data_IF_189191588850
#
_entry.id   IF_189191588850
#
_cell.length_a   1.000
_cell.length_b   1.000
_cell.length_c   1.000
_cell.angle_alpha   90.00
_cell.angle_beta   90.00
_cell.angle_gamma   90.00
#
_symmetry.space_group_name_H-M   'P 1'
#
loop_
_entity.id
_entity.type
_entity.pdbx_description
1 polymer ?
#
# COMPACT_ATOMS: atom_id res chain seq x y z
N UNK A 1 13.47 -14.25 5.51
CA UNK A 1 12.51 -13.57 6.29
C UNK A 1 11.38 -14.98 7.14
N UNK A 2 10.89 -15.19 6.43
CA UNK A 2 9.73 -16.47 7.41
C UNK A 2 10.66 -17.33 8.51
N UNK A 3 11.80 -17.65 7.89
CA UNK A 3 13.06 -18.48 9.57
C UNK A 3 12.59 -17.37 10.58
N UNK A 4 12.94 -15.83 10.75
CA UNK A 4 12.82 -15.19 11.61
C UNK A 4 11.48 -15.11 12.01
N UNK A 5 10.59 -14.60 11.03
CA UNK A 5 9.21 -14.81 11.57
C UNK A 5 9.01 -15.93 12.62
N UNK A 6 9.27 -17.03 11.78
CA UNK A 6 8.71 -17.96 13.05
C UNK A 6 9.81 -18.20 13.69
N UNK A 7 10.73 -17.72 14.75
CA UNK A 7 11.67 -17.36 15.68
C UNK A 7 11.42 -16.30 16.10
N UNK A 8 10.81 -15.44 15.89
CA UNK A 8 9.61 -14.53 16.35
C UNK A 8 8.22 -14.73 17.23
N UNK A 9 7.63 -16.54 17.07
CA UNK A 9 6.55 -16.68 17.46
C UNK A 9 5.54 -16.30 16.08
N UNK A 10 5.50 -15.66 14.94
CA UNK A 10 4.87 -15.59 13.75
C UNK A 10 4.77 -16.39 13.01
N UNK A 11 3.18 -17.42 13.22
CA UNK A 11 2.91 -18.71 12.35
C UNK A 11 2.29 -17.86 11.09
N UNK A 12 2.34 -16.94 10.53
CA UNK A 12 1.78 -16.84 9.03
C UNK A 12 2.08 -15.25 9.07
N UNK A 13 2.27 -15.00 7.59
CA UNK A 13 2.28 -13.77 7.31
C UNK A 13 1.55 -13.61 5.62
N UNK A 14 1.54 -12.26 5.13
CA UNK A 14 1.12 -11.34 4.10
C UNK A 14 2.08 -10.71 3.37
N UNK A 15 2.61 -11.39 2.31
CA UNK A 15 3.89 -10.28 1.64
C UNK A 15 3.16 -8.88 0.61
N UNK A 16 3.95 -8.38 0.52
CA UNK A 16 3.35 -7.01 -0.12
C UNK A 16 4.04 -6.87 -1.56
N UNK A 17 3.41 -6.68 -2.61
CA UNK A 17 3.04 -6.45 -3.94
C UNK A 17 4.56 -6.04 -4.71
N UNK A 18 5.40 -4.60 -4.22
CA UNK A 18 6.32 -3.84 -4.33
C UNK A 18 7.59 -4.93 -4.06
N UNK A 19 8.09 -5.86 -4.65
CA UNK A 19 9.13 -6.89 -4.89
C UNK A 19 9.62 -6.53 -6.83
N UNK A 20 10.30 -7.61 -7.06
CA UNK A 20 11.32 -7.11 -8.48
C UNK A 20 10.98 -8.95 -8.91
N UNK A 21 9.99 -8.46 -9.79
CA UNK A 21 9.13 -8.21 -10.27
C UNK A 21 8.07 -7.82 -8.85
N UNK A 22 7.61 -6.79 -9.44
CA UNK A 22 5.86 -6.27 -8.80
C UNK A 22 5.10 -7.60 -8.60
N UNK A 23 4.60 -7.92 -7.76
CA UNK A 23 3.15 -8.86 -8.21
C UNK A 23 1.72 -8.11 -8.51
N UNK A 24 1.94 -7.96 -9.69
CA UNK A 24 0.70 -6.68 -10.57
C UNK A 24 0.32 -7.89 -11.53
N UNK A 25 0.36 -9.25 -11.27
CA UNK A 25 0.29 -9.91 -12.59
C UNK A 25 -0.21 -11.49 -11.90
N UNK A 26 -0.93 -11.97 -12.46
CA UNK A 26 -2.26 -13.32 -11.42
C UNK A 26 -0.35 -14.17 -11.39
N UNK A 27 0.50 -14.05 -13.36
CA UNK A 27 1.57 -15.18 -13.40
C UNK A 27 2.72 -14.93 -12.22
N UNK A 28 2.64 -13.45 -12.11
CA UNK A 28 3.75 -13.54 -11.02
C UNK A 28 3.53 -13.66 -9.22
N UNK A 29 1.96 -13.25 -9.48
CA UNK A 29 1.26 -13.91 -8.14
C UNK A 29 1.80 -15.51 -7.90
N UNK A 30 1.40 -16.30 -8.58
CA UNK A 30 1.52 -17.36 -8.82
C UNK A 30 2.93 -18.16 -8.66
N UNK A 31 3.54 -17.44 -9.38
CA UNK A 31 5.50 -17.72 -9.30
C UNK A 31 5.61 -17.62 -7.66
N UNK A 32 5.08 -16.41 -6.99
CA UNK A 32 5.21 -16.52 -5.15
C UNK A 32 4.96 -17.37 -4.11
N UNK A 33 3.54 -18.13 -4.76
CA UNK A 33 3.13 -19.20 -3.83
C UNK A 33 3.98 -20.24 -4.23
N UNK A 34 4.38 -20.87 -5.56
CA UNK A 34 5.34 -21.63 -5.70
C UNK A 34 6.52 -21.94 -4.89
N UNK A 35 7.11 -20.29 -5.06
CA UNK A 35 8.52 -20.32 -4.51
C UNK A 35 8.45 -20.17 -3.11
N UNK A 36 7.09 -19.79 -2.14
CA UNK A 36 7.03 -19.91 -0.82
C UNK A 36 6.50 -21.35 -0.54
N UNK A 37 5.90 -22.07 -1.28
CA UNK A 37 5.42 -23.56 -1.14
C UNK A 37 6.79 -24.58 -0.84
N UNK A 38 7.88 -24.16 -1.45
CA UNK A 38 9.38 -24.86 -1.39
C UNK A 38 10.23 -24.65 0.14
N UNK A 39 9.60 -22.69 0.04
CA UNK A 39 10.85 -22.31 0.80
C UNK A 39 10.57 -21.47 2.40
N UNK A 40 9.04 -21.54 2.29
CA UNK A 40 8.60 -21.28 3.45
C UNK A 40 8.80 -21.86 4.97
N UNK A 41 8.83 -21.19 5.95
CA UNK A 41 9.02 -22.10 7.54
C UNK A 41 7.56 -21.54 7.97
N UNK A 42 6.67 -20.67 7.42
CA UNK A 42 5.66 -19.81 7.90
C UNK A 42 4.41 -20.33 6.94
N UNK A 43 3.17 -19.99 7.76
CA UNK A 43 1.78 -20.23 6.87
C UNK A 43 2.51 -18.77 6.04
N UNK A 44 1.63 -18.26 4.72
CA UNK A 44 1.69 -17.29 3.20
C UNK A 44 0.71 -17.09 3.04
N UNK A 45 0.39 -15.81 2.67
CA UNK A 45 -0.64 -15.59 1.61
C UNK A 45 0.81 -14.04 1.10
N UNK A 46 -0.52 -13.63 0.10
CA UNK A 46 0.30 -12.78 -0.67
C UNK A 46 -0.91 -11.50 -1.33
N UNK A 47 -0.72 -9.99 -0.98
CA UNK A 47 -1.45 -9.10 -2.05
C UNK A 47 -1.27 -8.95 -3.32
N UNK A 48 -2.50 -8.57 -4.24
CA UNK A 48 -2.37 -8.24 -5.42
C UNK A 48 -2.05 -6.96 -5.59
N UNK A 49 -0.86 -6.55 -6.19
CA UNK A 49 -0.45 -5.24 -6.33
C UNK A 49 -1.42 -4.71 -7.53
N UNK A 50 -2.09 -3.53 -7.17
CA UNK A 50 -2.48 -2.40 -8.50
C UNK A 50 -1.83 -1.32 -8.80
N UNK A 51 -2.01 -1.17 -10.07
CA UNK A 51 -1.00 -0.34 -11.20
C UNK A 51 -1.96 0.83 -11.77
N UNK A 52 -1.85 1.96 -12.30
CA UNK A 52 -3.10 2.40 -13.16
C UNK A 52 -3.16 1.78 -14.58
N UNK A 53 -2.33 1.00 -14.85
CA UNK A 53 -2.26 0.18 -15.99
C UNK A 53 -3.39 -1.37 -15.58
N UNK A 54 -3.37 -2.32 -14.73
CA UNK A 54 -3.71 -3.48 -14.52
C UNK A 54 -4.67 -3.69 -13.97
N UNK A 55 -6.03 -2.90 -14.20
CA UNK A 55 -7.23 -3.63 -13.49
C UNK A 55 -7.97 -4.68 -13.97
N UNK A 56 -7.25 -5.47 -15.26
CA UNK A 56 -8.07 -7.01 -15.74
C UNK A 56 -7.38 -7.75 -15.05
N UNK A 57 -6.05 -7.44 -14.81
CA UNK A 57 -5.35 -8.72 -13.45
C UNK A 57 -5.82 -8.13 -12.14
N UNK A 58 -6.22 -7.47 -11.46
CA UNK A 58 -6.56 -7.12 -10.25
C UNK A 58 -7.83 -7.14 -10.02
N UNK A 59 -8.97 -7.79 -11.59
CA UNK A 59 -10.14 -8.49 -11.62
C UNK A 59 -10.12 -9.71 -11.65
N UNK A 60 -9.23 -10.23 -11.84
CA UNK A 60 -9.00 -11.36 -11.76
C UNK A 60 -8.40 -12.80 -10.34
N UNK A 61 -8.03 -11.57 -9.35
CA UNK A 61 -7.83 -12.11 -8.57
C UNK A 61 -8.86 -12.94 -7.65
N UNK A 62 -8.37 -14.38 -7.20
CA UNK A 62 -9.11 -14.96 -6.20
C UNK A 62 -9.32 -14.54 -5.27
N UNK A 63 -10.47 -14.41 -4.67
CA UNK A 63 -10.45 -14.18 -3.32
C UNK A 63 -10.59 -14.94 -1.93
N UNK A 64 -10.03 -16.33 -2.57
CA UNK A 64 -9.64 -17.43 -1.81
C UNK A 64 -8.35 -17.95 -0.99
N UNK A 65 -7.35 -17.06 -2.15
CA UNK A 65 -6.17 -17.74 -2.16
C UNK A 65 -5.42 -16.23 -1.72
N UNK A 66 -6.27 -15.07 -2.02
CA UNK A 66 -5.22 -13.51 -2.23
C UNK A 66 -5.60 -12.93 -1.00
N UNK A 67 -4.76 -12.32 -0.27
CA UNK A 67 -5.45 -11.86 1.31
C UNK A 67 -6.16 -10.61 1.06
N UNK A 68 -6.07 -9.29 -0.36
CA UNK A 68 -6.54 -8.56 -0.37
C UNK A 68 -5.47 -8.06 -1.52
N UNK A 69 -6.08 -6.35 -2.46
CA UNK A 69 -5.15 -5.82 -2.51
C UNK A 69 -4.76 -4.82 -2.23
N UNK A 70 -3.59 -4.51 -3.38
CA UNK A 70 -2.87 -3.52 -2.15
C UNK A 70 -2.41 -2.59 -3.34
N UNK A 71 -2.70 -1.03 -3.09
CA UNK A 71 -2.58 0.56 -3.49
C UNK A 71 -1.40 1.00 -2.80
N UNK A 72 -0.50 1.77 -3.51
CA UNK A 72 0.08 3.08 -2.74
C UNK A 72 -0.32 4.43 -3.56
N UNK A 73 -0.93 5.02 -2.66
CA UNK A 73 -1.21 6.42 -2.85
C UNK A 73 0.04 7.62 -2.78
N UNK A 74 1.19 6.97 -2.26
CA UNK A 74 2.19 7.94 -2.23
C UNK A 74 3.48 6.82 -1.91
N UNK A 75 4.82 7.60 -2.08
CA UNK A 75 5.88 6.79 -1.60
C UNK A 75 5.94 5.15 -1.98
N UNK A 76 5.59 5.10 -3.54
CA UNK A 76 6.06 3.70 -4.24
C UNK A 76 7.30 4.34 -5.34
N UNK A 77 7.96 3.03 -4.96
CA UNK A 77 9.07 2.58 -5.95
C UNK A 77 8.72 2.32 -7.15
N UNK A 78 9.22 2.93 -8.27
CA UNK A 78 8.62 1.78 -9.75
C UNK A 78 7.05 2.35 -9.92
N UNK A 79 6.80 1.88 -11.01
CA UNK A 79 5.19 1.75 -11.57
C UNK A 79 4.08 1.29 -10.93
N UNK A 80 4.43 1.60 -9.04
CA UNK A 80 3.55 1.25 -8.23
C UNK A 80 2.37 2.07 -7.37
N UNK A 81 2.99 3.61 -7.74
CA UNK A 81 2.11 4.75 -7.58
C UNK A 81 0.62 4.63 -8.37
N UNK A 82 -0.23 4.68 -7.87
CA UNK A 82 -1.61 4.74 -8.48
C UNK A 82 -1.79 6.26 -8.13
N UNK A 83 -1.77 7.42 -9.19
CA UNK A 83 -1.87 8.66 -8.92
C UNK A 83 -3.12 9.07 -9.87
N UNK A 84 -4.00 8.30 -10.65
CA UNK A 84 -4.52 8.65 -11.48
C UNK A 84 -6.45 8.52 -11.06
N UNK A 85 -6.43 9.52 -10.68
CA UNK A 85 -8.23 9.64 -9.57
C UNK A 85 -9.29 8.57 -10.01
N UNK A 86 -9.44 8.81 -11.91
CA UNK A 86 -10.17 8.07 -12.10
C UNK A 86 -9.94 6.19 -12.59
N UNK A 87 -8.86 5.96 -11.84
CA UNK A 87 -8.71 4.50 -11.85
C UNK A 87 -8.43 4.03 -10.72
N UNK A 88 -8.30 5.21 -9.68
CA UNK A 88 -8.72 4.48 -8.45
C UNK A 88 -9.97 4.08 -7.93
N UNK A 89 -10.80 5.35 -8.66
CA UNK A 89 -12.26 5.35 -8.88
C UNK A 89 -12.81 3.67 -9.13
N UNK A 90 -12.40 3.20 -10.13
CA UNK A 90 -12.34 1.93 -11.14
C UNK A 90 -12.14 1.40 -10.48
N UNK A 91 -10.75 1.00 -9.73
CA UNK A 91 -10.43 -0.27 -8.93
C UNK A 91 -11.93 -0.09 -7.56
N UNK A 92 -11.79 0.72 -6.92
CA UNK A 92 -12.92 0.59 -5.30
C UNK A 92 -13.92 0.51 -6.08
N UNK A 93 -14.88 0.66 -7.13
CA UNK A 93 -15.57 0.17 -7.77
C UNK A 93 -16.43 -1.05 -8.30
N UNK A 94 -14.93 -1.29 -8.47
CA UNK A 94 -14.76 -2.99 -9.59
C UNK A 94 -14.68 -4.20 -8.41
N UNK A 95 -14.67 -4.23 -7.16
CA UNK A 95 -14.09 -5.22 -6.87
C UNK A 95 -14.47 -5.52 -5.44
N UNK A 96 -14.69 -6.59 -4.87
CA UNK A 96 -15.14 -6.96 -3.54
C UNK A 96 -13.93 -7.34 -2.35
N UNK A 97 -12.99 -8.08 -2.89
CA UNK A 97 -11.97 -7.92 -2.13
C UNK A 97 -11.69 -6.64 -1.61
N UNK A 98 -11.08 -6.89 -0.19
CA UNK A 98 -9.94 -5.78 0.63
C UNK A 98 -9.19 -4.95 0.14
N UNK A 99 -9.36 -4.04 0.11
CA UNK A 99 -8.06 -2.71 -0.29
C UNK A 99 -7.27 -2.61 0.43
N UNK A 100 -6.36 -2.70 0.25
CA UNK A 100 -5.21 -1.86 1.60
C UNK A 100 -4.82 -1.08 0.73
N UNK A 101 -4.43 0.33 1.90
CA UNK A 101 -4.14 1.22 1.08
C UNK A 101 -2.18 1.38 1.75
N UNK A 102 -1.31 2.40 1.06
CA UNK A 102 0.10 2.95 1.66
C UNK A 102 -0.86 4.29 1.55
N UNK A 103 -0.77 5.43 2.65
CA UNK A 103 -1.26 6.62 2.64
C UNK A 103 -0.53 7.96 2.68
N UNK A 104 0.50 8.62 1.96
CA UNK A 104 0.91 9.40 2.19
C UNK A 104 0.67 10.51 0.85
N UNK A 105 0.29 11.81 0.61
CA UNK A 105 0.36 12.87 0.22
C UNK A 105 1.96 13.16 -0.57
N UNK A 106 1.45 12.73 -2.09
CA UNK A 106 2.65 12.71 -2.84
C UNK A 106 2.90 14.45 -3.15
N UNK A 107 2.45 15.25 -3.17
CA UNK A 107 2.07 16.89 -3.47
C UNK A 107 2.90 17.22 -2.19
N UNK A 108 2.06 17.58 -1.24
CA UNK A 108 3.07 17.68 0.61
C UNK A 108 4.37 17.41 0.48
N UNK A 109 4.80 15.71 0.41
CA UNK A 109 6.02 15.58 0.44
C UNK A 109 6.93 16.09 -0.71
N UNK A 110 6.31 16.39 -1.95
CA UNK A 110 7.25 17.22 -3.02
C UNK A 110 7.93 18.17 -2.47
N UNK A 111 6.57 18.95 -1.86
CA UNK A 111 6.23 20.42 -2.00
C UNK A 111 7.27 20.84 -0.15
N UNK A 112 7.46 19.72 0.61
CA UNK A 112 8.42 20.02 1.88
C UNK A 112 9.53 19.57 0.84
N UNK A 113 9.94 18.52 0.64
CA UNK A 113 11.20 18.25 0.50
C UNK A 113 11.98 19.34 -0.49
N UNK A 114 11.34 19.80 -1.19
CA UNK A 114 12.25 21.11 -1.92
C UNK A 114 12.46 22.30 -0.79
N UNK A 115 11.66 22.71 -0.06
CA UNK A 115 11.78 23.40 1.56
C UNK A 115 13.32 22.82 2.08
N UNK A 116 13.33 21.98 2.16
CA UNK A 116 14.59 21.05 3.07
C UNK A 116 15.81 21.20 2.21
N UNK A 117 15.63 20.58 0.61
CA UNK A 117 16.51 20.80 -0.46
C UNK A 117 17.33 22.08 -0.54
N UNK A 118 16.09 23.37 -0.07
CA UNK A 118 16.75 24.79 -0.27
C UNK A 118 17.38 25.32 0.74
N UNK A 119 17.20 24.57 2.02
CA UNK A 119 18.12 25.00 3.36
C UNK A 119 19.31 23.89 3.13
N UNK A 120 19.12 22.65 3.26
CA UNK A 120 20.57 21.50 3.53
C UNK A 120 20.91 20.82 2.26
N UNK A 121 20.80 21.50 0.86
CA UNK A 121 21.05 21.01 -0.08
C UNK A 121 20.78 19.52 -0.16
N UNK A 122 21.74 18.59 -0.87
CA UNK A 122 21.43 17.31 -0.93
C UNK A 122 21.47 16.65 0.39
N UNK A 123 22.49 17.16 1.10
CA UNK A 123 22.67 16.56 2.24
C UNK A 123 21.69 16.57 3.77
N UNK A 124 20.30 16.58 3.20
CA UNK A 124 19.18 16.80 4.77
C UNK A 124 19.18 15.91 5.22
N UNK A 125 19.23 16.15 7.02
CA UNK A 125 19.81 15.18 7.77
C UNK A 125 17.58 14.50 8.39
N UNK A 126 18.35 13.49 8.94
CA UNK A 126 17.48 11.77 8.70
C UNK A 126 16.65 12.59 9.61
N UNK A 127 16.65 13.55 10.53
CA UNK A 127 15.64 14.01 11.69
C UNK A 127 14.58 14.88 10.92
N UNK A 128 14.79 15.91 9.71
CA UNK A 128 14.09 16.38 8.45
C UNK A 128 13.01 15.32 8.08
N UNK A 129 13.07 13.91 7.86
CA UNK A 129 12.60 13.06 7.71
C UNK A 129 10.68 13.09 7.68
N UNK A 130 10.27 13.05 8.96
CA UNK A 130 8.87 13.30 9.68
C UNK A 130 8.27 14.67 9.69
N UNK A 131 9.22 15.78 8.88
CA UNK A 131 8.73 16.82 8.23
C UNK A 131 8.59 16.80 7.12
N UNK A 132 9.33 16.16 6.32
CA UNK A 132 9.17 16.31 4.82
C UNK A 132 7.51 15.30 4.60
N UNK A 133 7.92 13.97 5.37
CA UNK A 133 6.35 13.20 5.44
C UNK A 133 5.94 13.27 6.51
N UNK A 134 5.08 14.43 6.38
CA UNK A 134 4.78 14.59 7.46
C UNK A 134 3.51 14.29 7.95
N UNK A 135 2.60 15.21 9.30
CA UNK A 135 1.47 14.40 9.78
C UNK A 135 0.35 14.59 8.31
N UNK A 136 0.67 15.93 7.73
CA UNK A 136 -0.44 16.56 7.35
C UNK A 136 -0.64 15.67 5.42
N UNK A 137 0.71 15.20 5.27
CA UNK A 137 0.90 14.38 4.12
C UNK A 137 -0.15 13.04 4.49
N UNK A 138 0.05 12.05 5.53
CA UNK A 138 -0.84 11.34 6.03
C UNK A 138 -2.22 11.18 5.95
N UNK A 139 -2.72 12.47 6.96
CA UNK A 139 -4.08 12.58 6.57
C UNK A 139 -4.97 13.06 5.64
N UNK A 140 -4.14 13.63 4.81
CA UNK A 140 -4.55 13.81 3.79
C UNK A 140 -4.88 13.02 2.48
N UNK A 141 -4.27 12.36 2.05
CA UNK A 141 -4.04 10.92 1.78
C UNK A 141 -5.17 10.18 1.86
N UNK A 142 -5.13 9.71 3.57
CA UNK A 142 -5.92 9.25 4.29
C UNK A 142 -7.27 9.23 3.62
N UNK A 143 -7.73 10.60 4.42
CA UNK A 143 -8.98 11.47 4.01
C UNK A 143 -9.39 11.23 2.48
N UNK A 144 -8.59 11.16 1.68
CA UNK A 144 -8.82 11.13 0.14
C UNK A 144 -9.54 9.46 0.15
N UNK A 145 -8.82 8.40 0.88
CA UNK A 145 -8.46 7.23 0.37
C UNK A 145 -10.26 6.74 0.99
N UNK A 146 -10.37 7.14 2.36
CA UNK A 146 -11.66 6.74 3.15
C UNK A 146 -12.84 7.56 2.28
N UNK A 147 -13.05 8.80 1.81
CA UNK A 147 -14.34 9.47 1.15
C UNK A 147 -14.25 8.50 -0.54
N UNK A 148 -13.51 8.31 -0.80
CA UNK A 148 -13.48 7.09 -1.91
C UNK A 148 -14.38 6.18 -1.77
N UNK A 149 -13.73 5.57 -0.79
CA UNK A 149 -14.65 4.10 0.02
C UNK A 149 -15.60 4.08 0.39
N UNK A 150 -16.10 5.57 1.32
CA UNK A 150 -17.61 5.70 1.20
C UNK A 150 -18.50 5.74 -0.31
N UNK A 151 -17.46 6.65 -0.92
CA UNK A 151 -18.14 6.86 -2.48
C UNK A 151 -18.53 5.62 -3.20
N UNK A 152 -18.25 4.78 -2.83
CA UNK A 152 -18.04 3.62 -3.81
C UNK A 152 -18.28 2.31 -2.78
N UNK A 153 -18.59 2.00 -1.94
CA UNK A 153 -19.04 1.03 -0.64
C UNK A 153 -18.11 0.32 -0.85
N UNK A 154 -16.31 0.15 -1.35
CA UNK A 154 -15.49 -0.45 -1.24
C UNK A 154 -15.05 -0.86 0.31
N UNK A 155 -14.99 -2.05 0.57
CA UNK A 155 -13.81 -2.30 1.65
C UNK A 155 -12.70 -2.10 1.62
N UNK A 156 -12.53 -0.86 2.72
CA UNK A 156 -11.03 -0.43 2.49
C UNK A 156 -10.38 -0.78 3.97
N UNK A 157 -9.01 -0.82 4.10
CA UNK A 157 -8.24 -0.94 5.17
C UNK A 157 -6.95 -0.48 4.82
N UNK A 158 -6.76 0.94 6.03
CA UNK A 158 -5.29 2.11 5.98
C UNK A 158 -4.30 1.12 6.62
N UNK A 159 -3.46 1.06 5.88
CA UNK A 159 -2.36 0.62 6.59
C UNK A 159 -1.50 1.45 7.64
N UNK A 160 -0.53 1.41 8.48
CA UNK A 160 0.65 1.63 8.95
C UNK A 160 0.42 2.90 9.76
N UNK A 161 -1.06 3.37 9.72
CA UNK A 161 -1.23 4.39 10.53
C UNK A 161 -0.10 5.06 11.89
N UNK A 162 0.39 6.39 11.13
CA UNK A 162 1.22 6.66 12.11
C UNK A 162 0.87 7.88 12.93
N UNK A 163 -0.21 8.63 12.62
CA UNK A 163 -0.45 9.92 13.13
C UNK A 163 -1.70 10.30 14.37
N UNK A 164 -2.10 10.58 15.22
CA UNK A 164 -3.15 10.70 16.41
C UNK A 164 -4.35 11.33 15.16
N UNK A 165 -4.28 12.43 14.49
CA UNK A 165 -4.99 13.25 13.70
C UNK A 165 -5.39 11.71 12.43
N UNK A 166 -4.72 11.58 12.01
CA UNK A 166 -5.62 10.13 11.44
C UNK A 166 -6.64 9.10 12.32
N UNK A 167 -6.50 9.12 12.99
CA UNK A 167 -7.33 8.33 14.35
C UNK A 167 -8.32 8.70 14.09
N UNK A 168 -8.75 10.32 13.85
CA UNK A 168 -10.23 11.02 14.17
C UNK A 168 -11.27 10.65 12.85
N UNK A 169 -10.78 9.69 11.61
CA UNK A 169 -11.20 9.29 10.65
C UNK A 169 -11.71 8.04 10.87
N UNK A 170 -11.57 6.67 11.92
CA UNK A 170 -11.66 5.80 12.22
C UNK A 170 -13.29 5.63 13.21
N UNK A 171 -13.56 4.73 13.20
CA UNK A 171 -14.79 4.34 14.31
C UNK A 171 -14.77 2.96 14.27
N UNK A 172 -14.86 2.43 15.91
CA UNK A 172 -15.59 1.06 16.08
C UNK A 172 -16.89 0.76 16.19
N UNK A 173 -17.32 1.30 15.06
CA UNK A 173 -18.70 1.51 15.29
C UNK A 173 -19.38 0.36 13.84
#
# INVERSE_FOLDING_TARGET
>A
ESRAAVAGGITSFIEQPNTVPNAVTQEILEEKYQIAAQKSFSNYSFMMGATNDNLDEVLKTNPRNVAGIKIFLGSSTGNMLVDNDEVLEKIFSSTSLLIAVHCEDETTIKNNLEKFKAEYGEDIPVTAHHLIRSEEACYLSSSKAIALAKKTGARLHVFHLSTAKEMDLFTNK
#
